data_IF_123550550320
#
_entry.id   IF_123550550320
#
_cell.length_a   1.000
_cell.length_b   1.000
_cell.length_c   1.000
_cell.angle_alpha   90.00
_cell.angle_beta   90.00
_cell.angle_gamma   90.00
#
_symmetry.space_group_name_H-M   'P 1'
#
loop_
_entity.id
_entity.type
_entity.pdbx_description
1 polymer ?
#
# COMPACT_ATOMS: atom_id res chain seq x y z
N UNK A 1 26.73 -57.88 -49.48
CA UNK A 1 25.27 -57.41 -49.66
C UNK A 1 24.77 -56.31 -50.59
N UNK A 2 24.84 -56.89 -51.82
CA UNK A 2 24.02 -55.64 -53.24
C UNK A 2 22.73 -55.83 -52.65
N UNK A 3 21.71 -55.08 -53.44
CA UNK A 3 22.09 -53.95 -54.33
C UNK A 3 20.96 -52.77 -53.73
N UNK A 4 20.89 -51.59 -54.86
CA UNK A 4 20.08 -50.92 -55.74
C UNK A 4 18.72 -50.09 -54.35
N UNK A 5 17.91 -49.51 -55.16
CA UNK A 5 17.74 -48.93 -56.64
C UNK A 5 16.83 -47.43 -56.32
N UNK A 6 17.01 -46.69 -57.10
CA UNK A 6 16.37 -45.37 -57.74
C UNK A 6 15.11 -45.63 -57.62
N UNK A 7 14.61 -44.26 -57.70
CA UNK A 7 13.42 -43.76 -58.32
C UNK A 7 13.15 -42.43 -57.87
N UNK A 8 12.47 -41.68 -58.98
CA UNK A 8 12.06 -39.97 -59.02
C UNK A 8 11.01 -40.04 -59.45
N UNK A 9 10.26 -39.14 -59.26
CA UNK A 9 8.82 -38.44 -59.89
C UNK A 9 8.94 -37.09 -59.03
N UNK A 10 8.85 -35.88 -59.75
CA UNK A 10 7.86 -34.86 -60.85
C UNK A 10 6.78 -34.26 -60.01
N UNK A 11 7.17 -32.88 -60.20
CA UNK A 11 6.32 -31.74 -60.48
C UNK A 11 4.63 -32.44 -59.99
N UNK A 12 4.21 -31.17 -58.91
CA UNK A 12 3.15 -30.25 -59.42
C UNK A 12 2.38 -29.17 -58.50
N UNK A 13 3.06 -27.92 -58.51
CA UNK A 13 2.29 -26.97 -58.14
C UNK A 13 0.71 -26.68 -58.38
N UNK A 14 -0.42 -27.10 -57.35
CA UNK A 14 -1.70 -27.26 -57.77
C UNK A 14 -2.07 -25.93 -57.47
N UNK A 15 -2.24 -24.88 -58.02
CA UNK A 15 -3.10 -23.45 -58.19
C UNK A 15 -4.83 -23.74 -58.32
N UNK A 16 -5.48 -23.46 -56.78
CA UNK A 16 -6.76 -23.80 -57.03
C UNK A 16 -7.18 -22.19 -57.58
N UNK A 17 -8.03 -22.45 -58.84
CA UNK A 17 -8.34 -21.34 -59.86
C UNK A 17 -9.97 -21.13 -59.60
N UNK A 18 -10.24 -20.42 -58.51
CA UNK A 18 -12.24 -20.28 -58.23
C UNK A 18 -12.22 -19.02 -59.02
N UNK A 19 -13.71 -19.65 -59.88
CA UNK A 19 -14.13 -18.76 -60.88
C UNK A 19 -15.09 -17.05 -60.27
N UNK A 20 -15.45 -16.37 -60.75
CA UNK A 20 -15.66 -15.32 -60.81
C UNK A 20 -15.36 -13.95 -61.78
N UNK A 21 -16.10 -13.90 -63.21
CA UNK A 21 -16.74 -13.06 -63.82
C UNK A 21 -17.53 -12.32 -63.51
N UNK A 22 -17.24 -10.78 -63.23
CA UNK A 22 -18.43 -9.40 -62.50
C UNK A 22 -17.96 -8.65 -62.98
N UNK A 23 -18.23 -7.63 -64.34
CA UNK A 23 -18.16 -6.52 -64.46
C UNK A 23 -18.01 -5.39 -63.05
N UNK A 24 -17.21 -4.35 -63.84
CA UNK A 24 -16.58 -3.21 -62.87
C UNK A 24 -17.49 -2.18 -62.47
N UNK A 25 -17.03 -2.01 -61.01
CA UNK A 25 -17.04 -0.87 -60.63
C UNK A 25 -16.21 -0.76 -59.47
N UNK A 26 -15.47 -0.06 -59.40
CA UNK A 26 -14.14 0.81 -58.65
C UNK A 26 -13.90 0.43 -57.21
N UNK A 27 -13.98 -0.43 -57.11
CA UNK A 27 -13.14 -1.02 -55.38
C UNK A 27 -12.12 -0.47 -55.04
N UNK A 28 -11.96 0.42 -54.68
CA UNK A 28 -10.85 1.14 -53.70
C UNK A 28 -9.78 0.10 -53.37
N UNK A 29 -8.61 -0.42 -53.90
CA UNK A 29 -8.05 -0.96 -53.01
C UNK A 29 -7.50 -0.59 -51.64
N UNK A 30 -8.19 -0.68 -50.64
CA UNK A 30 -8.22 -0.53 -49.23
C UNK A 30 -6.33 -1.16 -49.01
N UNK A 31 -5.44 -0.72 -49.19
CA UNK A 31 -4.27 -1.20 -48.39
C UNK A 31 -4.94 -1.42 -47.10
N UNK A 32 -5.48 -3.00 -46.50
CA UNK A 32 -5.15 -3.15 -45.28
C UNK A 32 -3.57 -3.16 -44.58
N UNK A 33 -3.60 -1.55 -43.96
CA UNK A 33 -2.55 -1.36 -43.01
C UNK A 33 -2.99 -2.32 -41.64
N UNK A 34 -1.79 -3.41 -41.56
CA UNK A 34 -1.72 -3.73 -40.14
C UNK A 34 -2.01 -2.93 -39.23
N UNK A 35 -3.31 -2.68 -38.63
CA UNK A 35 -3.84 -2.05 -37.29
C UNK A 35 -2.57 -2.30 -36.49
N UNK A 36 -1.58 -2.41 -36.45
CA UNK A 36 -0.90 -2.14 -35.00
C UNK A 36 -1.40 -2.01 -33.84
N UNK A 37 -2.22 -3.19 -33.10
CA UNK A 37 -2.61 -2.85 -32.17
C UNK A 37 -2.07 -3.15 -30.67
N UNK A 38 -2.07 -2.68 -29.70
CA UNK A 38 -1.37 -3.15 -28.46
C UNK A 38 -1.99 -4.38 -27.64
N UNK A 39 -1.08 -4.94 -27.12
CA UNK A 39 -1.54 -6.23 -26.59
C UNK A 39 -1.27 -6.23 -25.07
N UNK A 40 -2.50 -6.20 -24.18
CA UNK A 40 -1.89 -6.40 -22.86
C UNK A 40 -2.42 -7.58 -22.33
N UNK A 41 -1.48 -8.58 -21.81
CA UNK A 41 -1.91 -9.67 -20.82
C UNK A 41 -1.66 -9.74 -19.52
N UNK A 42 -2.11 -10.56 -18.59
CA UNK A 42 -1.63 -10.66 -17.36
C UNK A 42 -2.30 -11.63 -16.56
N UNK A 43 -2.49 -11.55 -15.00
CA UNK A 43 -3.29 -12.97 -14.39
C UNK A 43 -4.32 -11.76 -13.60
N UNK A 44 -5.63 -12.50 -13.45
CA UNK A 44 -6.70 -11.19 -12.27
C UNK A 44 -6.60 -12.28 -11.45
N UNK A 45 -6.70 -12.35 -9.97
CA UNK A 45 -6.69 -12.52 -8.83
C UNK A 45 -6.72 -12.22 -7.32
N UNK A 46 -7.44 -12.78 -6.82
CA UNK A 46 -7.51 -12.08 -5.37
C UNK A 46 -7.25 -13.16 -4.20
N UNK A 47 -5.92 -14.37 -4.59
CA UNK A 47 -5.54 -15.39 -3.46
C UNK A 47 -6.26 -16.44 -4.15
N UNK A 48 -7.20 -16.29 -4.82
CA UNK A 48 -7.43 -17.68 -6.55
C UNK A 48 -7.73 -16.72 -7.23
N UNK A 49 -7.68 -17.44 -8.69
CA UNK A 49 -7.57 -17.19 -9.91
C UNK A 49 -9.58 -16.44 -9.80
N UNK A 50 -9.33 -15.31 -10.66
CA UNK A 50 -10.48 -14.91 -10.73
C UNK A 50 -11.12 -15.63 -12.55
N UNK A 51 -11.90 -16.77 -12.05
CA UNK A 51 -12.32 -17.36 -13.49
C UNK A 51 -13.43 -16.69 -13.94
N UNK A 52 -12.84 -16.19 -15.60
CA UNK A 52 -14.37 -15.93 -16.13
C UNK A 52 -14.69 -14.53 -15.89
N UNK A 53 -14.04 -13.70 -15.59
CA UNK A 53 -14.09 -12.70 -14.98
C UNK A 53 -13.91 -11.38 -16.24
N UNK A 54 -14.63 -10.52 -16.67
CA UNK A 54 -14.62 -9.74 -17.25
C UNK A 54 -13.71 -8.57 -16.75
N UNK A 55 -12.91 -8.41 -18.42
CA UNK A 55 -11.58 -7.51 -18.14
C UNK A 55 -11.80 -6.06 -19.05
N UNK A 56 -12.15 -4.90 -18.70
CA UNK A 56 -12.35 -3.87 -19.51
C UNK A 56 -10.66 -3.25 -19.49
N UNK A 57 -10.28 -2.53 -20.59
CA UNK A 57 -9.34 -1.42 -20.74
C UNK A 57 -9.90 -0.28 -21.60
N UNK A 58 -9.11 1.14 -21.13
CA UNK A 58 -9.36 2.27 -21.31
C UNK A 58 -7.98 2.81 -22.11
N UNK A 59 -7.45 3.24 -22.86
CA UNK A 59 -6.81 3.64 -23.70
C UNK A 59 -6.35 4.93 -23.92
N UNK A 60 -4.75 5.45 -24.01
CA UNK A 60 -5.19 7.08 -24.67
C UNK A 60 -5.51 7.30 -25.67
N UNK A 61 -5.36 5.98 -26.91
CA UNK A 61 -6.76 5.52 -27.75
C UNK A 61 -6.86 4.27 -27.82
N UNK A 62 -8.15 4.36 -27.84
CA UNK A 62 -8.85 2.77 -27.96
C UNK A 62 -9.23 2.12 -26.58
N UNK A 63 -9.84 1.45 -27.20
CA UNK A 63 -10.42 0.15 -25.40
C UNK A 63 -10.97 -0.86 -25.98
N UNK A 64 -10.83 -1.76 -25.13
CA UNK A 64 -11.19 -2.79 -25.28
C UNK A 64 -11.70 -4.10 -24.37
N UNK A 65 -12.26 -5.24 -24.69
CA UNK A 65 -12.68 -6.11 -23.61
C UNK A 65 -12.23 -7.54 -23.87
N UNK A 66 -12.13 -8.26 -22.77
CA UNK A 66 -11.93 -9.72 -22.74
C UNK A 66 -12.60 -10.30 -21.40
N UNK A 67 -12.22 -11.68 -21.43
CA UNK A 67 -12.67 -12.33 -20.25
C UNK A 67 -11.40 -13.23 -20.02
N UNK A 68 -11.15 -13.47 -18.79
CA UNK A 68 -9.96 -14.22 -17.71
C UNK A 68 -10.59 -15.82 -18.18
N UNK A 69 -9.60 -16.38 -18.54
CA UNK A 69 -9.50 -17.67 -18.45
C UNK A 69 -9.55 -18.50 -17.20
N UNK A 70 -9.85 -20.27 -16.95
CA UNK A 70 -10.09 -20.74 -15.70
C UNK A 70 -8.78 -20.73 -14.90
N UNK A 71 -7.56 -20.45 -15.09
CA UNK A 71 -6.09 -20.06 -14.57
C UNK A 71 -5.97 -18.81 -14.14
N UNK A 72 -7.33 -17.43 -14.43
CA UNK A 72 -7.60 -16.35 -14.45
C UNK A 72 -6.27 -15.83 -15.53
N UNK A 73 -5.67 -16.20 -16.24
CA UNK A 73 -5.27 -15.42 -17.68
C UNK A 73 -6.24 -15.16 -18.74
N UNK A 74 -5.59 -13.73 -19.20
CA UNK A 74 -6.06 -13.06 -20.02
C UNK A 74 -5.11 -12.20 -20.92
N UNK A 75 -5.37 -12.24 -22.04
CA UNK A 75 -4.68 -11.59 -23.33
C UNK A 75 -6.00 -10.88 -24.27
N UNK A 76 -5.70 -9.50 -24.19
CA UNK A 76 -6.57 -8.43 -24.47
C UNK A 76 -5.69 -7.50 -25.98
N UNK A 77 -6.23 -7.81 -27.47
CA UNK A 77 -5.89 -6.92 -28.32
C UNK A 77 -6.82 -5.83 -28.06
N UNK A 78 -5.94 -4.80 -28.61
CA UNK A 78 -6.85 -3.09 -28.70
C UNK A 78 -6.28 -2.47 -30.06
N UNK A 79 -7.32 -2.82 -30.92
CA UNK A 79 -7.01 -1.85 -31.95
C UNK A 79 -7.02 -0.77 -32.16
N UNK A 80 -5.89 -0.15 -32.39
CA UNK A 80 -5.51 1.39 -32.40
C UNK A 80 -5.00 1.98 -31.19
N UNK A 81 -4.94 0.85 -30.26
CA UNK A 81 -4.56 1.28 -29.02
C UNK A 81 -3.01 1.69 -28.75
N UNK A 82 -3.39 2.69 -27.80
CA UNK A 82 -1.93 3.59 -27.80
C UNK A 82 -2.09 3.97 -25.85
N UNK A 83 -0.89 3.35 -25.30
CA UNK A 83 -0.34 3.66 -23.65
C UNK A 83 -0.72 5.21 -23.32
N UNK A 84 -0.92 5.50 -22.19
CA UNK A 84 -0.99 4.25 -20.93
C UNK A 84 -2.27 3.77 -21.42
N UNK A 85 -2.98 3.04 -20.53
CA UNK A 85 -4.28 2.43 -20.16
C UNK A 85 -4.45 1.97 -18.72
N UNK A 86 -5.62 2.04 -18.50
CA UNK A 86 -6.34 2.23 -17.13
C UNK A 86 -7.37 0.51 -17.52
N UNK A 87 -6.69 -0.41 -16.74
CA UNK A 87 -7.79 -1.48 -17.07
C UNK A 87 -8.41 -1.65 -15.61
N UNK A 88 -10.08 -2.62 -15.96
CA UNK A 88 -10.79 -2.91 -14.32
C UNK A 88 -11.25 -4.59 -14.82
N UNK A 89 -11.11 -5.26 -13.85
CA UNK A 89 -11.84 -6.46 -13.63
C UNK A 89 -12.98 -6.48 -12.79
N UNK A 90 -13.90 -7.35 -12.71
CA UNK A 90 -15.10 -7.28 -12.02
C UNK A 90 -15.29 -8.54 -11.58
N UNK A 91 -14.45 -8.73 -10.04
CA UNK A 91 -14.91 -10.57 -9.28
C UNK A 91 -16.57 -10.61 -9.28
N UNK A 92 -17.24 -11.50 -10.05
CA UNK A 92 -18.18 -11.66 -9.58
C UNK A 92 -18.82 -12.38 -8.78
N UNK A 93 -18.16 -13.01 -7.56
CA UNK A 93 -18.01 -13.49 -6.54
C UNK A 93 -18.45 -12.66 -5.33
N UNK A 94 -17.82 -11.26 -5.06
CA UNK A 94 -18.02 -9.99 -4.16
C UNK A 94 -18.34 -8.79 -5.05
N UNK A 95 -18.43 -8.98 -6.20
CA UNK A 95 -18.78 -7.40 -6.96
C UNK A 95 -17.54 -6.38 -6.77
N UNK A 96 -16.50 -6.40 -6.34
CA UNK A 96 -15.18 -6.03 -6.21
C UNK A 96 -14.62 -6.01 -7.35
N UNK A 97 -14.18 -4.80 -8.00
CA UNK A 97 -13.78 -4.15 -8.87
C UNK A 97 -11.88 -4.14 -8.36
N UNK A 98 -10.82 -4.15 -9.35
CA UNK A 98 -9.54 -4.46 -9.39
C UNK A 98 -9.22 -3.54 -10.61
N UNK A 99 -8.44 -2.86 -9.98
CA UNK A 99 -8.15 -1.96 -11.07
C UNK A 99 -6.31 -1.93 -11.41
N UNK A 100 -5.98 -1.22 -12.36
CA UNK A 100 -4.39 -1.42 -12.73
C UNK A 100 -4.02 -0.42 -13.35
N UNK A 101 -3.15 -0.21 -13.69
CA UNK A 101 -2.90 1.32 -14.97
C UNK A 101 -1.36 0.68 -15.93
N UNK A 102 -1.85 0.33 -17.20
CA UNK A 102 -0.73 0.23 -18.11
C UNK A 102 -0.08 1.12 -18.55
N UNK A 103 1.92 1.38 -18.51
CA UNK A 103 2.68 1.98 -19.30
C UNK A 103 3.65 1.55 -20.37
N UNK A 104 3.10 0.25 -19.86
CA UNK A 104 3.88 -0.58 -21.32
C UNK A 104 3.37 -1.71 -22.06
N UNK A 105 3.70 -2.58 -23.30
CA UNK A 105 3.11 -3.44 -23.48
C UNK A 105 3.19 -4.83 -22.74
N UNK A 106 2.77 -5.99 -23.14
CA UNK A 106 2.67 -6.89 -22.18
C UNK A 106 1.97 -7.17 -20.83
N UNK A 107 2.62 -7.73 -19.23
CA UNK A 107 1.47 -8.14 -18.31
C UNK A 107 1.33 -7.09 -18.03
N UNK A 108 0.03 -7.06 -17.06
CA UNK A 108 -0.92 -6.38 -16.12
C UNK A 108 -1.45 -6.95 -15.47
N UNK A 109 -1.20 -7.29 -14.13
CA UNK A 109 -1.91 -7.84 -13.22
C UNK A 109 -3.00 -7.37 -12.71
N UNK A 110 -4.31 -7.76 -12.52
CA UNK A 110 -5.70 -7.38 -11.92
C UNK A 110 -5.58 -8.21 -10.32
N UNK A 111 -5.02 -7.39 -9.28
CA UNK A 111 -4.62 -7.96 -7.98
C UNK A 111 -5.36 -7.33 -7.29
N UNK A 112 -5.47 -7.06 -5.19
CA UNK A 112 -5.46 -6.54 -4.56
C UNK A 112 -4.26 -4.99 -4.25
N UNK A 113 -2.85 -5.60 -4.92
CA UNK A 113 -1.94 -4.82 -4.98
C UNK A 113 -1.69 -3.84 -6.04
N UNK A 114 -2.11 -4.49 -7.31
CA UNK A 114 -1.92 -3.84 -8.56
C UNK A 114 -3.56 -2.41 -8.24
N UNK A 115 -4.20 -2.75 -7.63
CA UNK A 115 -5.23 -1.67 -7.41
C UNK A 115 -4.90 -0.90 -6.41
N UNK A 116 -4.29 -1.18 -5.13
CA UNK A 116 -3.93 -0.46 -4.28
C UNK A 116 -2.39 0.55 -4.89
N UNK A 117 -1.65 0.10 -5.52
CA UNK A 117 -0.72 0.84 -5.96
C UNK A 117 -1.12 1.74 -7.42
N UNK A 118 -2.03 1.31 -8.34
CA UNK A 118 -3.11 2.49 -8.87
C UNK A 118 -3.92 3.22 -8.01
N UNK A 119 -4.55 3.03 -7.41
CA UNK A 119 -4.97 4.02 -6.39
C UNK A 119 -3.82 4.79 -5.64
N UNK A 120 -2.80 4.54 -5.50
CA UNK A 120 -1.49 5.62 -4.45
C UNK A 120 -0.80 6.28 -6.24
N UNK A 121 -0.65 5.85 -6.90
CA UNK A 121 -0.76 6.37 -7.88
C UNK A 121 -1.29 8.33 -8.58
N UNK A 122 -2.63 7.69 -8.27
CA UNK A 122 -3.72 8.19 -9.11
C UNK A 122 -3.80 9.56 -8.19
N UNK A 123 -3.71 9.24 -6.83
CA UNK A 123 -4.04 9.72 -5.30
C UNK A 123 -5.70 9.61 -5.16
N UNK A 124 -6.61 9.25 -5.74
CA UNK A 124 -8.03 8.94 -5.47
C UNK A 124 -8.38 7.24 -5.99
N UNK A 125 -9.61 7.13 -5.83
CA UNK A 125 -10.14 5.78 -6.18
C UNK A 125 -10.28 5.20 -7.97
N UNK A 126 -9.98 4.25 -7.86
CA UNK A 126 -9.60 4.01 -9.57
C UNK A 126 -11.30 3.62 -9.92
N UNK A 127 -11.92 3.47 -9.05
CA UNK A 127 -13.14 3.14 -9.72
C UNK A 127 -13.93 4.20 -10.71
N UNK A 128 -13.72 5.63 -9.83
CA UNK A 128 -13.63 7.15 -10.32
C UNK A 128 -13.25 7.21 -11.24
N UNK A 129 -11.62 7.16 -11.76
CA UNK A 129 -10.61 7.00 -12.55
C UNK A 129 -11.29 6.20 -13.96
N UNK A 130 -11.51 5.05 -13.34
CA UNK A 130 -12.03 4.24 -15.00
C UNK A 130 -13.08 4.88 -15.88
N UNK A 131 -14.03 5.26 -14.60
CA UNK A 131 -15.13 5.73 -14.96
C UNK A 131 -15.02 6.70 -16.47
N UNK A 132 -14.28 7.72 -15.86
CA UNK A 132 -14.31 9.18 -16.44
C UNK A 132 -12.26 9.19 -17.01
N UNK A 133 -11.36 8.16 -17.07
CA UNK A 133 -9.99 8.20 -17.34
C UNK A 133 -9.74 10.01 -17.58
N UNK A 134 -8.92 10.83 -17.53
CA UNK A 134 -8.15 11.78 -17.48
C UNK A 134 -6.66 10.92 -17.89
N UNK A 135 -6.52 10.82 -19.25
CA UNK A 135 -5.94 9.99 -19.42
C UNK A 135 -3.93 10.77 -19.69
N UNK A 136 -4.44 12.34 -19.99
CA UNK A 136 -3.47 12.71 -19.65
C UNK A 136 -2.92 13.32 -18.21
N UNK A 137 -3.50 13.34 -17.18
CA UNK A 137 -3.77 12.87 -15.56
C UNK A 137 -2.69 11.64 -15.36
N UNK A 138 -3.45 10.56 -16.32
CA UNK A 138 -2.42 9.13 -16.18
C UNK A 138 -0.82 9.51 -16.47
N UNK A 139 -0.54 9.98 -17.53
CA UNK A 139 0.55 9.89 -18.20
C UNK A 139 1.41 10.90 -17.69
N UNK A 140 0.76 11.94 -16.71
CA UNK A 140 1.69 12.68 -15.81
C UNK A 140 2.18 11.78 -14.63
N UNK A 141 1.33 11.31 -13.93
CA UNK A 141 1.74 10.53 -12.44
C UNK A 141 1.92 9.90 -12.92
N UNK A 142 2.22 8.34 -13.52
CA UNK A 142 2.73 7.23 -14.20
C UNK A 142 4.15 7.03 -14.50
N UNK A 143 5.36 7.21 -14.11
CA UNK A 143 6.39 6.76 -14.02
C UNK A 143 7.07 6.06 -13.60
N UNK A 144 8.61 5.49 -14.13
CA UNK A 144 9.19 4.14 -13.26
C UNK A 144 9.14 4.47 -11.95
N UNK A 145 9.64 5.65 -11.58
CA UNK A 145 9.84 6.36 -10.23
C UNK A 145 8.54 6.35 -9.14
N UNK A 146 7.44 7.10 -10.04
CA UNK A 146 6.12 7.10 -8.99
C UNK A 146 5.81 5.86 -9.12
N UNK A 147 6.23 4.71 -9.90
CA UNK A 147 5.75 3.24 -9.78
C UNK A 147 6.36 2.73 -8.77
N UNK A 148 7.76 2.38 -8.75
CA UNK A 148 8.61 2.29 -7.37
C UNK A 148 8.58 2.61 -6.21
N UNK A 149 7.75 4.09 -5.93
CA UNK A 149 7.86 4.54 -4.80
C UNK A 149 6.22 3.86 -4.62
N UNK A 150 5.11 4.01 -5.52
CA UNK A 150 4.03 3.06 -5.34
C UNK A 150 4.10 1.88 -4.52
N UNK A 151 4.92 1.46 -5.22
CA UNK A 151 5.20 -0.30 -4.89
C UNK A 151 5.94 -0.10 -2.96
N UNK A 152 6.55 0.57 -2.95
CA UNK A 152 7.31 0.84 -1.06
C UNK A 152 6.38 1.33 -0.25
N UNK A 153 5.49 2.46 -0.79
CA UNK A 153 4.15 2.99 0.28
C UNK A 153 2.97 2.25 0.39
N UNK A 154 3.05 1.19 -0.78
CA UNK A 154 2.05 -0.12 -0.56
C UNK A 154 2.66 -1.24 0.37
N UNK A 155 4.01 -1.82 0.29
CA UNK A 155 4.52 -2.26 1.30
C UNK A 155 4.29 -1.96 2.29
N UNK A 156 4.77 -0.67 2.63
CA UNK A 156 4.70 0.13 4.26
C UNK A 156 2.77 -0.28 4.44
N UNK A 157 2.39 0.36 3.79
CA UNK A 157 0.61 0.53 4.16
C UNK A 157 0.37 -1.06 4.44
N UNK A 158 0.72 -2.26 4.24
CA UNK A 158 0.34 -3.47 4.17
C UNK A 158 1.38 -4.24 5.53
N UNK A 159 2.51 -3.93 5.58
CA UNK A 159 3.30 -4.43 6.78
C UNK A 159 3.15 -5.01 7.94
N UNK A 160 1.97 -4.70 8.10
CA UNK A 160 1.63 -5.10 9.68
C UNK A 160 0.32 -6.31 9.42
N UNK A 161 0.21 -6.42 8.06
CA UNK A 161 -0.70 -7.49 7.62
C UNK A 161 -0.07 -8.97 7.18
N UNK A 162 1.12 -8.43 5.96
CA UNK A 162 1.95 -8.67 4.66
C UNK A 162 3.05 -8.60 4.77
N UNK A 163 3.84 -9.50 4.76
CA UNK A 163 5.14 -9.58 4.17
C UNK A 163 6.00 -8.64 2.81
N UNK A 164 5.57 -7.90 1.57
CA UNK A 164 5.14 -7.72 0.66
C UNK A 164 6.93 -7.69 0.25
N UNK A 165 7.65 -7.25 1.10
CA UNK A 165 9.03 -7.02 0.68
C UNK A 165 9.61 -8.46 0.16
N UNK A 166 8.91 -9.39 0.32
CA UNK A 166 9.07 -10.26 -0.13
C UNK A 166 9.13 -10.35 -2.12
N UNK A 167 8.46 -9.57 -2.68
CA UNK A 167 8.24 -9.66 -3.78
C UNK A 167 9.07 -8.01 -4.75
N UNK A 168 10.19 -8.15 -5.59
CA UNK A 168 10.93 -7.44 -6.00
C UNK A 168 9.83 -6.30 -6.76
N UNK A 169 8.93 -6.89 -7.15
CA UNK A 169 8.08 -6.32 -8.43
C UNK A 169 6.96 -7.01 -8.64
N UNK A 170 5.90 -6.16 -7.71
CA UNK A 170 4.13 -6.59 -7.99
C UNK A 170 3.39 -6.29 -9.38
N UNK A 171 3.92 -5.16 -9.88
CA UNK A 171 3.66 -4.69 -11.14
C UNK A 171 3.51 -5.06 -12.56
N UNK A 172 4.78 -5.46 -12.28
CA UNK A 172 5.25 -6.04 -13.76
C UNK A 172 5.90 -7.11 -14.06
N UNK A 173 5.75 -8.68 -12.83
CA UNK A 173 5.65 -9.79 -12.87
C UNK A 173 4.92 -10.38 -13.05
N UNK A 174 4.90 -11.60 -14.26
CA UNK A 174 3.83 -12.54 -14.30
C UNK A 174 3.51 -12.86 -12.99
N UNK A 175 1.97 -13.16 -12.59
CA UNK A 175 1.41 -13.85 -11.84
C UNK A 175 0.86 -14.93 -12.32
N UNK A 176 1.47 -16.45 -11.47
CA UNK A 176 0.78 -17.76 -11.77
C UNK A 176 0.05 -17.62 -10.45
N UNK A 177 -1.81 -17.49 -10.55
CA UNK A 177 -2.69 -17.78 -9.78
C UNK A 177 -2.78 -18.88 -8.76
N UNK A 178 -2.97 -19.72 -8.05
CA UNK A 178 -3.66 -21.06 -7.37
C UNK A 178 -4.82 -20.64 -8.33
N UNK A 179 -5.37 -22.07 -8.44
CA UNK A 179 -7.17 -22.75 -9.16
C UNK A 179 -7.92 -23.32 -8.19
N UNK A 180 -9.16 -23.12 -8.48
CA UNK A 180 -10.24 -24.37 -7.58
C UNK A 180 -9.53 -26.05 -7.74
N UNK A 181 -9.09 -26.32 -9.04
CA UNK A 181 -8.48 -27.46 -9.12
C UNK A 181 -7.46 -27.36 -9.26
N UNK A 182 -6.35 -26.79 -8.14
CA UNK A 182 -5.20 -26.82 -7.69
C UNK A 182 -4.37 -25.47 -6.80
N UNK A 183 -5.37 -25.81 -5.70
CA UNK A 183 -5.26 -24.19 -4.66
C UNK A 183 -4.08 -23.66 -4.22
N UNK A 184 -2.96 -24.67 -4.19
CA UNK A 184 -1.27 -24.44 -3.54
C UNK A 184 -0.14 -24.68 -5.15
N UNK A 185 -0.88 -24.49 -6.02
CA UNK A 185 -0.07 -23.85 -7.42
C UNK A 185 0.39 -22.44 -7.96
N UNK A 186 0.22 -21.88 -6.70
CA UNK A 186 0.16 -20.31 -6.93
C UNK A 186 2.31 -19.93 -6.59
N UNK A 187 2.03 -19.11 -7.39
CA UNK A 187 3.68 -18.68 -7.05
C UNK A 187 3.82 -18.17 -5.58
N UNK A 188 4.79 -17.35 -5.73
CA UNK A 188 5.12 -16.33 -4.35
C UNK A 188 4.36 -14.94 -4.45
N UNK A 189 3.94 -14.14 -5.48
CA UNK A 189 3.17 -13.16 -5.19
C UNK A 189 1.33 -13.81 -4.83
N UNK A 190 1.16 -15.00 -5.78
CA UNK A 190 -0.42 -15.55 -5.68
C UNK A 190 -0.27 -15.90 -3.92
N UNK A 191 0.72 -16.37 -3.43
CA UNK A 191 0.65 -17.06 -1.54
C UNK A 191 0.46 -15.50 -1.15
N UNK A 192 0.44 -14.62 -1.70
CA UNK A 192 0.82 -13.26 -0.48
C UNK A 192 -0.20 -12.81 -0.95
N UNK A 193 -1.03 -13.10 -1.99
CA UNK A 193 -2.75 -12.51 -2.14
C UNK A 193 -3.63 -13.25 -1.47
N UNK A 194 -3.11 -14.72 -1.19
CA UNK A 194 -3.85 -15.56 -0.01
C UNK A 194 -3.69 -14.93 1.39
N UNK A 195 -2.37 -14.51 1.93
CA UNK A 195 -1.99 -14.71 3.36
C UNK A 195 -2.71 -12.85 3.35
N UNK A 196 -2.83 -12.12 2.41
CA UNK A 196 -3.71 -11.09 2.62
C UNK A 196 -4.87 -11.16 2.70
N UNK A 197 -5.75 -12.25 2.03
CA UNK A 197 -7.18 -12.02 2.32
C UNK A 197 -7.06 -12.51 3.24
N UNK A 198 -6.32 -13.78 3.93
CA UNK A 198 -6.63 -14.52 5.19
C UNK A 198 -6.69 -13.57 6.69
N UNK A 199 -5.53 -12.21 6.15
CA UNK A 199 -5.36 -11.49 7.24
C UNK A 199 -6.23 -10.06 7.12
N UNK A 200 -6.69 -9.72 6.61
CA UNK A 200 -7.36 -8.23 5.93
C UNK A 200 -8.94 -8.41 5.35
N UNK A 201 -9.90 -8.25 6.47
CA UNK A 201 -11.34 -7.78 6.43
C UNK A 201 -11.48 -6.77 4.76
N UNK A 202 -12.42 -6.91 4.27
CA UNK A 202 -12.81 -5.49 3.03
C UNK A 202 -13.10 -4.55 3.64
N UNK A 203 -13.26 -3.80 5.04
CA UNK A 203 -13.32 -2.96 6.02
C UNK A 203 -11.73 -2.35 5.65
N UNK A 204 -11.08 -3.17 6.25
CA UNK A 204 -9.79 -2.55 6.07
C UNK A 204 -8.89 -2.78 5.00
N UNK A 205 -9.32 -3.51 4.04
CA UNK A 205 -9.29 -3.16 2.91
C UNK A 205 -9.84 -1.81 2.28
N UNK A 206 -10.79 -1.27 2.38
CA UNK A 206 -11.05 0.02 2.07
C UNK A 206 -10.07 0.95 2.82
N UNK A 207 -9.89 0.90 4.27
CA UNK A 207 -9.12 2.13 4.90
C UNK A 207 -7.76 2.07 4.40
N UNK A 208 -6.82 0.99 3.83
CA UNK A 208 -5.98 1.22 3.16
C UNK A 208 -6.12 1.70 1.73
N UNK A 209 -6.66 1.37 0.68
CA UNK A 209 -6.90 2.27 -0.22
C UNK A 209 -7.21 3.65 -0.20
N UNK A 210 -8.21 4.04 1.04
CA UNK A 210 -8.44 5.80 1.22
C UNK A 210 -7.44 6.54 1.74
N UNK A 211 -6.27 5.66 2.85
CA UNK A 211 -4.98 5.66 2.89
C UNK A 211 -4.07 6.23 1.81
N UNK A 212 -4.03 5.28 0.79
CA UNK A 212 -3.16 4.93 -0.29
C UNK A 212 -3.53 6.30 -1.10
N UNK A 213 -4.47 6.34 -1.20
CA UNK A 213 -5.38 7.64 -2.38
C UNK A 213 -4.66 9.20 -1.23
N UNK A 214 -4.82 9.31 -0.43
CA UNK A 214 -5.33 10.36 0.49
C UNK A 214 -3.47 11.07 1.61
N UNK A 215 -2.93 9.76 1.57
CA UNK A 215 -1.87 10.18 2.28
C UNK A 215 -0.43 10.98 1.83
N UNK A 216 0.16 11.59 2.20
CA UNK A 216 1.49 12.23 2.15
C UNK A 216 2.33 10.69 2.00
N UNK A 217 3.56 11.02 0.81
CA UNK A 217 4.26 9.55 0.75
C UNK A 217 5.31 10.15 2.25
N UNK A 218 6.24 9.14 1.98
CA UNK A 218 7.19 8.66 3.45
C UNK A 218 8.33 10.05 3.31
N UNK A 219 8.32 11.12 4.26
CA UNK A 219 8.76 11.99 4.34
C UNK A 219 9.13 12.82 3.61
N UNK A 220 8.10 13.14 2.74
CA UNK A 220 7.61 14.33 2.49
C UNK A 220 7.81 15.96 3.50
N UNK A 221 9.12 16.46 3.42
CA UNK A 221 9.10 17.64 4.20
C UNK A 221 7.59 18.56 3.83
N UNK A 222 7.20 18.80 5.26
CA UNK A 222 6.30 19.52 5.25
C UNK A 222 6.89 20.91 5.28
N UNK A 223 7.38 21.72 4.13
CA UNK A 223 8.32 22.84 4.09
C UNK A 223 7.19 24.20 4.30
N UNK A 224 5.72 23.93 4.64
CA UNK A 224 4.79 24.61 4.56
C UNK A 224 3.99 23.71 6.00
N UNK A 225 4.20 23.59 6.82
CA UNK A 225 3.48 24.02 8.47
C UNK A 225 2.37 24.19 8.29
N UNK A 226 1.08 24.36 8.33
CA UNK A 226 0.31 25.68 8.46
C UNK A 226 0.58 26.63 9.47
N UNK A 227 0.24 27.63 9.62
CA UNK A 227 0.82 29.11 10.15
C UNK A 227 0.59 28.45 11.52
N UNK A 228 1.45 28.38 12.23
CA UNK A 228 1.71 28.31 13.63
C UNK A 228 1.36 26.62 14.38
N UNK A 229 1.55 25.87 13.38
CA UNK A 229 1.83 24.26 13.35
C UNK A 229 3.51 24.24 13.45
N UNK A 230 4.33 23.70 15.30
CA UNK A 230 4.75 23.48 15.78
C UNK A 230 5.02 21.83 16.05
N UNK A 231 6.04 21.48 15.12
CA UNK A 231 6.48 20.00 14.92
C UNK A 231 6.66 19.64 16.67
N UNK A 232 6.31 18.37 17.07
CA UNK A 232 6.73 18.09 18.29
C UNK A 232 7.60 16.28 18.27
N UNK A 233 8.29 15.82 18.89
CA UNK A 233 9.01 14.46 18.85
C UNK A 233 9.67 14.69 20.51
N UNK A 234 8.71 13.75 21.07
CA UNK A 234 9.27 12.78 21.56
C UNK A 234 9.85 11.28 22.25
N UNK A 235 10.84 10.65 22.85
CA UNK A 235 11.54 9.08 22.32
C UNK A 235 11.11 8.83 24.31
N UNK A 236 10.91 7.73 23.86
CA UNK A 236 10.18 6.85 25.39
C UNK A 236 10.82 5.07 24.67
N UNK A 237 11.18 4.63 26.33
CA UNK A 237 11.84 5.86 27.37
C UNK A 237 13.08 6.11 26.52
N UNK A 238 13.52 7.21 27.34
CA UNK A 238 14.79 8.14 27.30
C UNK A 238 16.05 7.40 27.50
N UNK A 239 15.89 6.28 28.67
CA UNK A 239 16.85 5.40 29.17
C UNK A 239 16.54 4.46 29.39
N UNK A 240 16.96 3.36 29.14
CA UNK A 240 16.87 1.39 29.55
C UNK A 240 18.15 1.36 29.52
N UNK A 241 17.45 -0.26 30.21
CA UNK A 241 18.69 -1.04 30.84
C UNK A 241 18.21 -2.70 30.17
N UNK A 242 19.37 -3.47 29.14
CA UNK A 242 18.50 -4.88 28.58
C UNK A 242 19.59 -6.03 28.73
N UNK A 243 19.71 -6.95 28.92
CA UNK A 243 20.56 -8.23 28.62
C UNK A 243 21.22 -7.89 27.57
N UNK A 244 22.37 -8.53 27.15
CA UNK A 244 22.90 -8.57 26.06
C UNK A 244 22.23 -10.03 25.04
N UNK A 245 21.66 -8.97 23.91
CA UNK A 245 20.90 -10.00 22.89
C UNK A 245 19.64 -9.85 23.47
N UNK A 246 19.24 -9.22 24.21
CA UNK A 246 17.89 -8.39 24.51
C UNK A 246 17.20 -7.80 23.68
N UNK A 247 15.72 -7.87 23.99
CA UNK A 247 15.09 -6.84 23.14
C UNK A 247 14.30 -5.44 24.23
N UNK A 248 14.04 -4.70 23.45
CA UNK A 248 13.58 -3.37 24.00
C UNK A 248 12.89 -2.41 22.88
N UNK A 249 11.47 -2.33 23.18
CA UNK A 249 10.74 -1.38 22.67
C UNK A 249 10.62 0.14 23.06
N UNK A 250 11.06 0.84 21.69
CA UNK A 250 11.14 2.78 21.31
C UNK A 250 9.80 2.42 21.15
N UNK A 251 9.36 3.70 21.37
CA UNK A 251 8.48 4.74 21.10
C UNK A 251 8.40 5.93 20.22
N UNK A 252 8.15 6.34 19.58
CA UNK A 252 8.29 8.04 19.19
C UNK A 252 6.82 8.54 19.27
N UNK A 253 6.83 10.20 19.77
CA UNK A 253 5.34 10.52 19.92
C UNK A 253 5.33 11.62 19.15
N UNK A 254 4.59 11.86 18.68
CA UNK A 254 4.61 13.05 17.25
C UNK A 254 3.28 13.67 17.42
N UNK A 255 3.16 14.76 17.37
CA UNK A 255 1.98 15.49 16.48
C UNK A 255 1.83 15.76 14.78
N UNK A 256 1.04 16.17 14.68
CA UNK A 256 0.61 15.54 12.90
C UNK A 256 0.28 16.96 12.61
N UNK A 257 0.50 17.53 11.46
CA UNK A 257 -0.48 18.78 10.96
C UNK A 257 -1.51 18.52 10.25
N UNK A 258 -2.36 19.76 10.50
CA UNK A 258 -3.77 19.31 9.90
C UNK A 258 -4.02 18.92 8.74
N UNK A 259 -4.92 17.94 8.03
CA UNK A 259 -5.06 17.61 7.08
C UNK A 259 -4.16 16.47 6.43
N UNK A 260 -2.82 15.81 7.09
CA UNK A 260 -1.87 15.48 6.39
C UNK A 260 -2.37 14.31 6.91
N UNK A 261 -2.51 13.02 6.04
CA UNK A 261 -2.25 11.99 6.55
C UNK A 261 -1.12 11.35 6.12
N UNK A 262 -0.73 10.28 7.09
CA UNK A 262 0.74 9.25 6.83
C UNK A 262 0.33 7.73 7.07
N UNK A 263 1.20 7.48 6.06
CA UNK A 263 1.04 5.86 5.84
C UNK A 263 1.50 5.23 6.86
N UNK A 264 2.68 5.96 7.40
CA UNK A 264 3.34 5.44 8.87
C UNK A 264 3.42 6.46 9.33
N UNK A 265 3.66 6.37 10.97
CA UNK A 265 4.81 7.35 11.46
C UNK A 265 5.45 7.89 10.64
N UNK A 266 6.11 9.14 10.45
CA UNK A 266 7.47 9.70 9.20
C UNK A 266 8.25 9.72 10.62
N UNK A 267 8.93 8.63 11.30
CA UNK A 267 9.66 8.65 11.85
C UNK A 267 10.90 7.66 11.40
N UNK A 268 11.98 8.40 11.75
CA UNK A 268 13.62 6.88 11.29
C UNK A 268 14.01 6.55 12.65
N UNK A 269 13.89 5.23 13.02
CA UNK A 269 14.65 4.97 13.75
C UNK A 269 16.51 4.18 13.22
N UNK A 270 17.17 4.77 14.47
CA UNK A 270 18.84 4.21 14.05
C UNK A 270 19.44 3.88 15.17
N UNK A 271 19.95 2.88 15.24
CA UNK A 271 21.30 3.02 16.63
C UNK A 271 22.14 3.64 16.30
N UNK A 272 23.49 4.85 16.74
CA UNK A 272 23.62 5.36 16.80
C UNK A 272 25.28 4.44 16.72
N UNK A 273 25.46 3.71 17.16
CA UNK A 273 26.96 3.04 17.10
C UNK A 273 26.87 1.71 15.73
N UNK A 274 27.67 1.71 15.18
CA UNK A 274 27.88 0.80 14.64
C UNK A 274 27.66 -0.85 15.08
N UNK A 275 28.02 -1.04 16.36
CA UNK A 275 28.37 -2.05 17.15
C UNK A 275 26.90 -2.22 18.11
N UNK A 276 26.31 -1.23 17.98
CA UNK A 276 25.21 -1.22 18.84
C UNK A 276 23.93 -2.27 18.90
N UNK A 277 24.14 -3.02 18.24
CA UNK A 277 23.03 -4.20 17.72
C UNK A 277 22.22 -3.51 16.70
N UNK A 278 21.24 -3.42 16.39
CA UNK A 278 19.86 -3.33 15.86
C UNK A 278 18.27 -2.93 16.14
N UNK A 279 18.11 -2.02 14.98
CA UNK A 279 16.47 -1.68 15.68
C UNK A 279 15.12 -1.63 14.50
N UNK A 280 14.38 -1.74 14.57
CA UNK A 280 13.76 -2.22 13.51
C UNK A 280 12.34 -1.04 13.17
N UNK A 281 11.85 -0.30 12.02
CA UNK A 281 11.50 0.48 11.96
C UNK A 281 10.27 0.75 12.35
N UNK A 282 9.77 -0.06 13.36
CA UNK A 282 8.88 0.09 14.93
C UNK A 282 9.50 0.23 16.07
N UNK A 283 10.60 0.84 15.91
CA UNK A 283 11.73 1.02 17.24
C UNK A 283 11.61 -0.48 18.13
N UNK A 284 11.81 -1.48 17.18
CA UNK A 284 11.99 -2.59 18.31
C UNK A 284 13.54 -2.97 18.21
N UNK A 285 14.70 -2.43 19.35
CA UNK A 285 15.73 -2.72 19.40
C UNK A 285 16.13 -4.09 20.26
N UNK A 286 17.22 -4.37 19.44
CA UNK A 286 18.04 -6.00 19.78
C UNK A 286 19.28 -5.30 20.30
N UNK A 287 19.59 -5.47 21.24
CA UNK A 287 20.74 -5.36 22.13
C UNK A 287 22.19 -6.22 21.27
N UNK A 288 23.47 -5.67 21.26
CA UNK A 288 24.63 -6.55 20.67
C UNK A 288 24.84 -7.63 21.80
N UNK A 289 25.77 -8.41 21.53
CA UNK A 289 26.29 -9.16 22.53
C UNK A 289 27.02 -8.59 23.34
N UNK A 290 27.85 -7.39 23.38
CA UNK A 290 29.02 -6.55 24.26
C UNK A 290 27.84 -6.28 25.18
N UNK A 291 28.67 -6.12 26.65
CA UNK A 291 27.97 -4.93 27.27
C UNK A 291 28.71 -3.72 26.84
N UNK A 292 27.75 -2.92 26.92
CA UNK A 292 28.14 -1.53 27.24
C UNK A 292 27.13 -0.21 27.39
N UNK A 293 27.36 0.94 26.38
CA UNK A 293 26.25 2.26 27.05
C UNK A 293 26.10 2.22 25.27
N UNK A 294 25.24 1.90 24.42
CA UNK A 294 24.40 2.17 23.53
C UNK A 294 23.44 3.55 23.16
N UNK A 295 22.81 3.88 22.12
CA UNK A 295 21.99 5.04 21.75
C UNK A 295 21.07 4.70 20.84
N UNK A 296 19.97 4.92 21.28
CA UNK A 296 19.03 4.61 20.05
C UNK A 296 18.66 5.99 19.57
N UNK A 297 18.48 6.12 18.49
CA UNK A 297 18.45 7.73 17.68
C UNK A 297 16.83 7.73 17.38
N UNK A 298 15.88 8.60 17.55
CA UNK A 298 15.16 8.85 16.49
C UNK A 298 14.78 10.08 16.24
N UNK A 299 14.26 10.05 14.28
CA UNK A 299 14.69 11.19 13.92
C UNK A 299 12.93 11.49 13.06
N UNK A 300 12.40 12.58 13.11
CA UNK A 300 11.14 12.95 12.12
C UNK A 300 11.42 12.92 10.49
N UNK A 301 11.34 12.30 9.80
CA UNK A 301 11.03 12.08 8.27
C UNK A 301 10.58 13.32 7.31
N UNK A 302 9.56 14.13 8.68
CA UNK A 302 8.93 15.11 7.62
C UNK A 302 8.98 16.46 8.44
N UNK A 303 9.73 16.39 9.42
CA UNK A 303 10.57 17.52 9.98
C UNK A 303 12.07 16.90 10.46
N UNK A 304 13.07 17.09 9.58
CA UNK A 304 14.52 16.53 9.35
C UNK A 304 15.13 17.28 10.63
N UNK A 305 14.86 18.70 11.15
CA UNK A 305 15.46 19.07 12.06
C UNK A 305 15.50 18.44 13.82
N UNK A 306 14.09 17.90 13.93
CA UNK A 306 13.58 17.14 14.96
C UNK A 306 14.25 15.97 15.54
N UNK A 307 15.03 15.44 15.80
CA UNK A 307 15.80 13.87 16.51
C UNK A 307 15.92 14.44 17.94
N UNK A 308 15.56 12.50 18.57
CA UNK A 308 15.65 12.51 20.34
C UNK A 308 16.95 11.33 20.32
N UNK A 309 17.53 11.25 21.13
CA UNK A 309 18.30 9.99 21.67
C UNK A 309 17.92 9.47 23.05
N UNK A 310 18.29 8.06 23.13
CA UNK A 310 17.97 7.13 24.15
C UNK A 310 19.26 6.86 24.58
N UNK A 311 19.68 6.53 25.75
CA UNK A 311 20.53 5.81 26.15
C UNK A 311 20.27 4.39 26.40
N UNK A 312 20.94 3.34 26.34
CA UNK A 312 20.49 2.13 26.84
C UNK A 312 21.91 1.59 26.84
N UNK A 313 21.72 1.03 28.27
CA UNK A 313 22.67 -0.29 29.32
C UNK A 313 22.56 -1.05 28.80
N UNK A 314 23.63 -1.93 28.22
CA UNK A 314 23.76 -3.77 27.68
C UNK A 314 24.65 -3.98 29.00
N UNK A 315 23.87 -5.32 29.85
CA UNK A 315 25.04 -5.85 30.51
C UNK A 315 23.92 -6.95 30.81
N UNK A 316 24.76 -7.89 32.48
CA UNK A 316 24.47 -8.86 32.84
C UNK A 316 23.55 -8.40 34.25
N UNK A 317 22.00 -7.90 33.47
CA UNK A 317 21.25 -7.35 34.41
C UNK A 317 20.44 -8.05 34.55
N UNK A 318 19.34 -8.65 35.23
CA UNK A 318 17.81 -9.15 35.54
C UNK A 318 17.38 -8.22 34.34
N UNK A 319 16.25 -9.17 33.41
CA UNK A 319 15.59 -8.05 31.85
C UNK A 319 14.67 -7.70 32.87
N UNK A 320 14.30 -6.53 32.38
CA UNK A 320 13.95 -5.34 32.91
C UNK A 320 12.75 -5.50 33.06
N UNK A 321 11.65 -5.10 33.67
CA UNK A 321 9.87 -5.71 34.21
C UNK A 321 9.73 -4.60 32.98
N UNK A 322 8.79 -5.17 31.81
CA UNK A 322 8.15 -4.82 31.15
C UNK A 322 7.19 -3.74 31.22
N UNK A 323 7.44 -2.00 32.01
CA UNK A 323 6.31 -0.98 32.77
C UNK A 323 5.92 -0.62 31.17
N UNK A 324 4.35 -0.84 31.48
CA UNK A 324 3.36 0.19 30.03
C UNK A 324 3.62 1.92 30.28
N UNK A 325 3.26 2.13 29.12
CA UNK A 325 3.27 3.80 29.36
C UNK A 325 2.12 3.50 28.38
N UNK A 326 1.37 4.97 28.50
CA UNK A 326 0.52 6.02 27.89
C UNK A 326 0.73 7.15 27.48
N UNK A 327 1.35 7.67 26.45
CA UNK A 327 0.82 9.19 26.62
C UNK A 327 0.66 9.70 24.88
N UNK A 328 0.07 11.29 25.74
CA UNK A 328 -0.58 11.74 24.26
C UNK A 328 0.39 13.08 23.84
N UNK A 329 0.40 13.50 22.59
CA UNK A 329 1.43 14.67 22.51
C UNK A 329 1.34 15.40 23.00
N UNK A 330 0.08 16.34 22.53
CA UNK A 330 -0.37 17.55 23.47
C UNK A 330 -1.59 16.99 24.16
N UNK A 331 -1.46 17.74 25.71
CA UNK A 331 -2.77 17.11 26.27
C UNK A 331 -3.81 18.87 26.68
N UNK A 332 -3.04 20.11 26.10
CA UNK A 332 -4.40 20.39 25.94
C UNK A 332 -3.88 21.72 24.40
N UNK A 333 -5.44 21.51 23.66
CA UNK A 333 -5.39 22.04 22.42
C UNK A 333 -6.33 22.68 22.11
N UNK A 334 -6.31 24.14 21.51
CA UNK A 334 -7.21 25.18 20.94
C UNK A 334 -7.61 25.13 19.86
N UNK A 335 -8.83 25.11 19.22
CA UNK A 335 -9.59 24.59 18.45
C UNK A 335 -10.54 25.69 17.74
N UNK A 336 -10.83 26.35 16.27
CA UNK A 336 -12.23 26.86 15.86
C UNK A 336 -13.28 25.59 16.32
N UNK A 337 -14.78 26.12 16.54
CA UNK A 337 -15.74 25.18 16.16
C UNK A 337 -15.57 24.64 14.74
N UNK A 338 -15.97 23.18 14.48
CA UNK A 338 -16.16 22.13 13.54
C UNK A 338 -14.33 22.36 13.16
N UNK A 339 -13.24 22.29 13.28
CA UNK A 339 -11.95 22.35 13.27
C UNK A 339 -12.11 20.61 13.41
N UNK A 340 -10.99 19.89 12.57
CA UNK A 340 -10.72 18.63 12.39
C UNK A 340 -9.01 18.48 13.40
N UNK A 341 -9.02 17.85 14.22
CA UNK A 341 -7.48 17.61 15.21
C UNK A 341 -7.23 16.10 15.41
N UNK A 342 -6.05 15.84 14.97
CA UNK A 342 -5.49 14.39 15.08
C UNK A 342 -4.53 14.13 16.63
N UNK A 343 -5.50 13.80 17.21
CA UNK A 343 -4.75 12.71 18.48
C UNK A 343 -3.71 11.80 18.20
N UNK A 344 -2.37 11.81 18.51
CA UNK A 344 -1.70 10.18 18.93
C UNK A 344 -1.53 9.99 20.49
N UNK A 345 -1.55 8.78 20.42
CA UNK A 345 -1.37 7.77 21.71
C UNK A 345 0.12 7.49 21.40
N UNK A 346 1.10 8.04 22.26
CA UNK A 346 2.56 6.91 22.38
C UNK A 346 2.07 5.72 23.31
N UNK A 347 2.79 4.74 22.70
CA UNK A 347 2.29 3.56 23.79
C UNK A 347 3.85 2.71 23.63
N UNK A 348 4.42 2.10 24.55
CA UNK A 348 5.18 0.54 24.29
C UNK A 348 4.53 -0.78 23.97
N UNK A 349 5.31 -1.48 23.45
CA UNK A 349 4.22 -2.92 22.99
C UNK A 349 5.25 -3.74 23.97
N UNK A 350 4.51 -4.70 24.22
CA UNK A 350 5.11 -5.76 24.98
C UNK A 350 6.11 -7.14 24.52
N UNK A 351 6.62 -7.43 24.34
CA UNK A 351 7.47 -8.52 23.78
C UNK A 351 6.43 -9.41 23.38
N UNK A 352 6.99 -9.89 22.18
CA UNK A 352 6.26 -11.06 21.27
C UNK A 352 4.69 -11.21 21.19
N UNK A 353 4.06 -9.57 21.51
CA UNK A 353 2.45 -10.00 21.45
C UNK A 353 2.24 -8.94 20.60
N UNK A 354 1.93 -9.27 18.97
CA UNK A 354 1.64 -8.46 18.48
C UNK A 354 -0.10 -8.10 18.28
N UNK A 355 -0.31 -6.52 17.78
CA UNK A 355 -1.66 -5.86 17.42
C UNK A 355 -1.64 -5.52 16.24
N UNK A 356 -3.13 -5.71 15.91
CA UNK A 356 -3.71 -5.41 14.23
C UNK A 356 -3.92 -4.16 14.17
N UNK A 357 -3.98 -3.27 15.77
CA UNK A 357 -4.01 -1.89 15.73
C UNK A 357 -3.20 -1.43 17.18
N UNK A 358 -2.99 -0.28 17.18
CA UNK A 358 -2.34 0.23 18.72
C UNK A 358 -3.55 0.22 19.42
N UNK A 359 -3.59 -0.83 20.48
CA UNK A 359 -4.71 -1.53 21.28
C UNK A 359 -5.09 -0.06 22.58
N UNK A 360 -5.48 0.87 21.73
CA UNK A 360 -6.10 2.04 22.59
C UNK A 360 -7.17 2.77 22.20
N UNK A 361 -8.29 3.12 23.07
CA UNK A 361 -9.29 3.57 22.83
C UNK A 361 -9.50 4.97 23.00
N UNK A 362 -10.55 5.57 22.41
CA UNK A 362 -10.57 6.95 22.30
C UNK A 362 -12.09 7.38 22.77
N UNK A 363 -12.44 7.88 23.31
CA UNK A 363 -14.01 8.22 23.95
C UNK A 363 -13.89 10.29 24.34
N UNK A 364 -15.41 10.35 24.09
CA UNK A 364 -15.40 11.67 24.39
C UNK A 364 -15.93 11.54 25.46
N UNK A 365 -15.72 12.81 26.61
CA UNK A 365 -15.76 12.54 27.85
C UNK A 365 -16.88 13.28 27.98
N UNK A 366 -17.18 14.42 27.53
CA UNK A 366 -18.71 15.43 27.72
C UNK A 366 -19.57 14.81 25.95
N UNK A 367 -21.18 14.92 26.67
CA UNK A 367 -22.07 14.22 25.24
C UNK A 367 -21.89 15.17 24.05
N UNK A 368 -21.48 16.22 24.44
CA UNK A 368 -21.51 17.45 23.28
C UNK A 368 -20.47 17.54 22.36
N UNK A 369 -19.18 17.22 22.96
CA UNK A 369 -17.77 17.11 22.87
C UNK A 369 -17.42 17.09 21.62
N UNK A 370 -18.21 16.91 20.27
CA UNK A 370 -18.17 16.28 19.13
C UNK A 370 -18.32 15.31 18.53
N UNK A 371 -17.11 14.68 17.66
CA UNK A 371 -16.74 13.08 17.30
C UNK A 371 -15.21 13.40 17.16
N UNK A 372 -14.99 12.04 17.53
CA UNK A 372 -14.16 11.11 17.30
C UNK A 372 -13.81 9.32 16.81
N UNK A 373 -13.15 9.44 16.56
CA UNK A 373 -12.90 7.87 15.64
C UNK A 373 -11.80 7.50 16.38
N UNK A 374 -12.11 5.94 15.46
CA UNK A 374 -10.95 4.99 16.33
C UNK A 374 -9.50 5.44 15.99
N UNK A 375 -9.49 5.65 15.43
CA UNK A 375 -7.84 6.50 15.02
C UNK A 375 -7.41 7.61 15.65
N UNK A 376 -8.75 8.44 16.23
CA UNK A 376 -7.87 9.57 17.07
C UNK A 376 -8.21 10.54 16.30
N UNK A 377 -9.06 10.33 15.03
CA UNK A 377 -9.36 11.72 14.67
C UNK A 377 -10.74 12.63 15.22
N UNK A 378 -10.17 13.57 16.09
CA UNK A 378 -11.39 14.81 16.38
C UNK A 378 -12.33 15.29 16.07
N UNK A 379 -13.04 16.37 15.83
CA UNK A 379 -13.58 16.99 15.32
C UNK A 379 -14.47 17.66 17.02
N UNK A 380 -14.07 18.74 16.32
CA UNK A 380 -14.51 20.14 17.56
C UNK A 380 -15.98 20.05 17.23
N UNK A 381 -16.77 20.67 18.47
CA UNK A 381 -17.95 20.61 18.01
C UNK A 381 -17.96 22.09 17.97
N UNK A 382 -19.32 22.49 17.28
CA UNK A 382 -20.05 23.73 16.90
C UNK A 382 -20.19 24.96 18.30
N UNK A 383 -20.19 24.69 19.18
CA UNK A 383 -20.07 25.29 20.57
C UNK A 383 -19.15 25.34 21.04
N UNK A 384 -18.97 26.61 21.26
CA UNK A 384 -17.10 26.99 22.25
C UNK A 384 -17.66 26.39 23.62
N UNK A 385 -16.38 25.78 24.46
CA UNK A 385 -16.19 25.50 25.25
C UNK A 385 -15.16 24.44 25.72
N UNK A 386 -14.93 24.49 27.03
CA UNK A 386 -13.94 23.42 27.36
C UNK A 386 -14.41 21.96 27.62
N UNK A 387 -13.73 20.90 26.33
CA UNK A 387 -14.44 19.58 26.45
C UNK A 387 -13.04 18.96 26.73
N UNK A 388 -13.08 17.37 27.04
CA UNK A 388 -11.82 16.16 27.20
C UNK A 388 -12.20 14.94 26.22
N UNK A 389 -11.45 15.17 25.60
CA UNK A 389 -11.10 13.76 24.69
C UNK A 389 -9.89 12.31 25.85
N UNK A 390 -10.64 11.40 26.30
CA UNK A 390 -9.74 10.66 26.73
C UNK A 390 -9.23 9.55 26.02
N UNK A 391 -8.08 9.01 25.94
CA UNK A 391 -7.62 8.03 25.56
C UNK A 391 -7.17 6.74 27.05
N UNK A 392 -7.29 5.38 26.18
CA UNK A 392 -6.98 4.88 27.39
C UNK A 392 -6.29 3.79 26.60
N UNK A 393 -5.71 2.91 27.10
CA UNK A 393 -4.91 1.35 27.18
C UNK A 393 -5.65 0.74 27.49
N UNK A 394 -5.88 -0.36 25.85
CA UNK A 394 -6.51 -1.34 26.02
C UNK A 394 -6.28 -2.58 27.44
N UNK A 395 -4.75 -2.72 26.69
CA UNK A 395 -4.09 -4.10 27.16
C UNK A 395 -3.89 -3.54 28.63
N UNK A 396 -3.70 -2.39 29.56
CA UNK A 396 -3.31 -1.69 30.77
C UNK A 396 -4.53 -0.66 30.85
N UNK A 397 -5.22 -1.11 31.41
CA UNK A 397 -6.71 -0.20 31.13
C UNK A 397 -6.73 0.77 32.45
N UNK A 398 -5.54 0.56 33.78
CA UNK A 398 -5.12 1.63 34.53
C UNK A 398 -4.64 2.71 33.91
N UNK A 399 -4.01 2.68 32.85
CA UNK A 399 -3.58 3.59 31.78
C UNK A 399 -4.41 4.79 30.61
N UNK A 400 -4.53 5.89 31.56
CA UNK A 400 -5.33 7.00 31.07
C UNK A 400 -4.74 8.14 31.10
N UNK A 401 -4.90 8.87 30.09
CA UNK A 401 -4.94 10.24 29.69
C UNK A 401 -5.64 11.78 29.18
N UNK A 402 -6.15 12.22 29.34
CA UNK A 402 -6.94 13.19 29.76
C UNK A 402 -6.36 14.59 28.72
N UNK A 403 -7.18 14.50 27.58
CA UNK A 403 -6.70 15.75 26.71
C UNK A 403 -7.84 16.62 26.95
N UNK A 404 -7.50 18.09 26.93
CA UNK A 404 -8.03 19.15 27.35
C UNK A 404 -8.49 19.99 25.64
N UNK A 405 -9.63 20.23 25.51
CA UNK A 405 -9.63 20.92 23.95
C UNK A 405 -10.69 22.26 24.33
N UNK A 406 -9.92 22.86 23.85
CA UNK A 406 -10.82 24.33 24.02
C UNK A 406 -10.89 25.48 22.86
N UNK A 407 -12.36 24.95 22.78
CA UNK A 407 -13.16 25.62 21.26
C UNK A 407 -13.24 26.96 21.78
N UNK A 408 -12.92 27.90 21.18
CA UNK A 408 -12.69 29.24 21.16
C UNK A 408 -13.03 30.33 19.79
#
# INVERSE_FOLDING_TARGET
MKPALSLGFCFSTVLLAACGGGTGTSVNSGVVTPVIGLTLSGTAATGMALSGAPVNAKCRTGSGTTTTASDGTYSLAIAGGVLPCVLQVNNAADNKKLHAIAINAGVVNLTPLTDMLSTRLMRTDMSGVFSNPDIAAVEKAVTVESIKQAQADVSLALSSYVDVSKLTDFYGTPLKAATAANTTAGDAQDKLLDALKAKMTAAQQGQALDLLARASAVGVVVDNAEPGFKPALELLPMTATVATNGKLSFSAVTNYPANVRYIRQPVKWTVVESDGGSISLNGEYTAPDKAGVYHVKVQREDFPALSAVATVTVGSTPAPVFTPYLNVAAKSVSLKPGAQHFFAAGINYPPGIYYIRQPVTWTLVEANAGAIDILGSYTAPMQPGVYHVRVQRDDFPELMVLVEVIVS
#
